data_IF_180001584723
#
_entry.id   IF_180001584723
#
_cell.length_a   1.000
_cell.length_b   1.000
_cell.length_c   1.000
_cell.angle_alpha   90.00
_cell.angle_beta   90.00
_cell.angle_gamma   90.00
#
_symmetry.space_group_name_H-M   'P 1'
#
loop_
_entity.id
_entity.type
_entity.pdbx_description
1 polymer ?
#
# COMPACT_ATOMS: atom_id res chain seq x y z
N UNK A 1 33.35 26.72 8.84
CA UNK A 1 31.52 26.61 9.35
C UNK A 1 30.82 25.78 8.77
N UNK A 2 31.33 24.68 9.28
CA UNK A 2 30.92 23.03 10.00
C UNK A 2 29.49 23.69 10.32
N UNK A 3 28.73 23.03 9.69
CA UNK A 3 27.17 22.46 10.46
C UNK A 3 27.31 20.49 9.56
N UNK A 4 27.77 19.66 10.50
CA UNK A 4 27.47 18.43 11.11
C UNK A 4 25.99 18.52 10.95
N UNK A 5 25.25 17.47 10.16
CA UNK A 5 24.50 17.15 10.17
C UNK A 5 24.48 15.54 11.06
N UNK A 6 24.65 15.83 12.78
CA UNK A 6 24.64 14.77 13.42
C UNK A 6 23.77 14.09 13.04
N UNK A 7 23.63 12.65 13.16
CA UNK A 7 22.40 11.57 12.99
C UNK A 7 22.65 11.54 14.32
N UNK A 8 21.75 12.09 15.04
CA UNK A 8 21.19 11.86 16.94
C UNK A 8 20.57 10.76 16.70
N UNK A 9 20.81 9.24 16.71
CA UNK A 9 19.97 8.40 17.41
C UNK A 9 18.96 8.43 18.89
N UNK A 10 17.88 9.15 18.62
CA UNK A 10 16.63 8.59 19.70
C UNK A 10 15.81 7.59 19.31
N UNK A 11 16.84 6.17 18.75
CA UNK A 11 15.26 5.22 19.04
C UNK A 11 14.52 5.62 20.21
N UNK A 12 13.54 5.67 20.10
CA UNK A 12 12.28 5.31 20.56
C UNK A 12 11.71 4.43 19.88
N UNK A 13 11.04 3.41 19.88
CA UNK A 13 11.18 2.61 19.00
C UNK A 13 9.72 2.83 17.90
N UNK A 14 10.62 2.71 16.61
CA UNK A 14 9.87 2.10 15.89
C UNK A 14 8.89 3.28 14.68
N UNK A 15 9.33 4.37 14.48
CA UNK A 15 8.85 5.07 13.02
C UNK A 15 9.15 4.52 11.28
N UNK A 16 8.49 3.75 11.22
CA UNK A 16 8.89 3.39 10.06
C UNK A 16 8.15 4.26 8.86
N UNK A 17 9.15 5.23 7.95
CA UNK A 17 9.06 5.84 7.03
C UNK A 17 8.23 5.41 5.48
N UNK A 18 7.25 4.87 5.14
CA UNK A 18 7.17 4.12 3.89
C UNK A 18 7.11 5.10 2.70
N UNK A 19 8.47 5.88 2.10
CA UNK A 19 8.48 6.00 0.92
C UNK A 19 8.05 5.76 0.22
N UNK A 20 6.75 4.97 -0.67
CA UNK A 20 6.53 4.25 -1.73
C UNK A 20 5.93 4.98 -2.91
N UNK A 21 7.11 4.56 -3.86
CA UNK A 21 6.55 5.46 -5.46
C UNK A 21 5.11 4.51 -6.14
N UNK A 22 4.37 3.54 -5.25
CA UNK A 22 3.31 3.20 -5.53
C UNK A 22 2.35 3.20 -4.08
N UNK A 23 1.26 4.32 -3.38
CA UNK A 23 0.44 3.52 -2.48
C UNK A 23 -0.30 2.50 -2.45
N UNK A 24 -0.13 1.35 -2.03
CA UNK A 24 -1.12 0.46 -2.02
C UNK A 24 -1.17 0.00 -0.66
N UNK A 25 -2.64 1.33 -0.24
CA UNK A 25 -3.03 1.35 1.10
C UNK A 25 -3.43 -0.08 1.06
N UNK A 26 -3.35 -1.50 2.30
CA UNK A 26 -3.66 -1.98 2.04
C UNK A 26 -4.48 -2.29 4.03
N UNK A 27 -5.39 -2.31 3.73
CA UNK A 27 -6.04 -2.49 5.14
C UNK A 27 -6.51 -3.57 5.53
N UNK A 28 -5.85 -3.88 6.43
CA UNK A 28 -5.74 -5.21 6.85
C UNK A 28 -7.03 -6.09 7.69
N UNK A 29 -7.38 -6.89 8.13
CA UNK A 29 -8.31 -7.71 8.60
C UNK A 29 -8.71 -7.25 10.44
N UNK A 30 -7.17 -7.13 11.28
CA UNK A 30 -7.40 -6.97 12.33
C UNK A 30 -8.04 -5.41 12.62
N UNK A 31 -7.35 -4.38 12.03
CA UNK A 31 -8.04 -3.11 11.86
C UNK A 31 -9.85 -3.12 11.37
N UNK A 32 -10.30 -3.99 10.60
CA UNK A 32 -11.50 -3.88 10.36
C UNK A 32 -12.30 -4.49 11.53
N UNK A 33 -11.56 -5.49 12.19
CA UNK A 33 -12.23 -6.06 13.50
C UNK A 33 -12.34 -5.72 14.45
N UNK A 34 -10.92 -4.13 14.83
CA UNK A 34 -11.05 -3.33 15.57
C UNK A 34 -12.16 -1.91 15.55
N UNK A 35 -12.39 -1.68 14.34
CA UNK A 35 -13.46 -0.49 13.82
C UNK A 35 -14.95 -1.25 14.32
N UNK A 36 -15.00 -2.60 13.83
CA UNK A 36 -16.20 -3.22 13.92
C UNK A 36 -16.26 -3.09 15.41
N UNK A 37 -15.52 -3.99 16.02
CA UNK A 37 -15.89 -4.22 18.40
C UNK A 37 -16.01 -2.29 18.55
N UNK A 38 -15.64 -1.31 17.80
CA UNK A 38 -15.93 0.00 18.62
C UNK A 38 -17.40 0.20 18.15
N UNK A 39 -17.53 -0.32 17.32
CA UNK A 39 -19.47 -0.26 17.36
C UNK A 39 -19.44 1.07 16.65
N UNK A 40 -18.65 1.92 16.03
CA UNK A 40 -18.89 2.68 14.68
C UNK A 40 -19.79 1.87 14.21
N UNK A 41 -21.13 2.97 13.90
CA UNK A 41 -22.10 2.19 12.65
C UNK A 41 -22.26 2.88 11.28
N UNK A 42 -20.91 4.00 11.27
CA UNK A 42 -20.54 4.86 10.06
C UNK A 42 -18.90 3.90 9.90
N UNK A 43 -18.84 2.79 8.99
CA UNK A 43 -17.54 2.79 9.28
C UNK A 43 -17.12 2.97 7.24
N UNK A 44 -16.20 4.22 6.95
CA UNK A 44 -15.78 4.54 5.85
C UNK A 44 -14.29 4.52 5.45
N UNK A 45 -13.78 4.75 4.12
CA UNK A 45 -12.52 4.15 3.38
C UNK A 45 -11.45 5.42 4.50
N UNK A 46 -12.26 6.39 4.46
CA UNK A 46 -11.30 7.74 5.21
C UNK A 46 -11.05 6.92 6.32
N UNK A 47 -11.85 6.51 7.57
CA UNK A 47 -11.71 6.60 8.80
C UNK A 47 -10.80 4.78 8.66
N UNK A 48 -11.31 3.91 7.45
CA UNK A 48 -10.17 3.01 7.28
C UNK A 48 -8.45 3.43 7.48
N UNK A 49 -8.30 4.32 6.07
CA UNK A 49 -6.92 5.09 6.46
C UNK A 49 -6.43 5.89 7.62
N UNK A 50 -7.02 6.63 8.07
CA UNK A 50 -7.01 7.27 9.26
C UNK A 50 -6.01 5.87 10.50
N UNK A 51 -7.34 5.25 10.21
CA UNK A 51 -6.96 4.31 11.80
C UNK A 51 -5.62 3.52 11.18
N UNK A 52 -5.62 3.42 10.16
CA UNK A 52 -4.09 2.76 9.28
C UNK A 52 -2.72 3.63 9.29
N UNK A 53 -2.83 5.08 9.47
CA UNK A 53 -1.94 6.11 9.85
C UNK A 53 -1.85 6.48 11.76
N UNK A 54 -2.87 5.60 12.60
CA UNK A 54 -2.67 5.95 14.01
C UNK A 54 -1.77 5.01 14.47
N UNK A 55 -0.82 5.49 15.05
CA UNK A 55 0.02 4.85 16.57
C UNK A 55 -0.74 3.60 17.05
N UNK A 56 0.07 2.41 16.96
CA UNK A 56 -0.22 1.00 17.83
C UNK A 56 0.78 0.83 18.24
N UNK A 57 0.43 -0.05 19.46
CA UNK A 57 1.58 -0.93 20.32
C UNK A 57 1.17 -2.38 19.46
N UNK A 58 2.32 -2.98 19.13
CA UNK A 58 2.91 -4.00 18.59
C UNK A 58 2.28 -5.31 19.77
N UNK A 59 1.44 -6.29 19.36
CA UNK A 59 0.61 -7.52 20.35
C UNK A 59 2.18 -7.88 20.85
N UNK A 60 1.44 -9.12 21.36
CA UNK A 60 3.18 -10.69 21.54
C UNK A 60 3.05 -11.07 20.84
N UNK A 61 2.51 -11.32 20.10
CA UNK A 61 3.12 -11.99 18.72
C UNK A 61 3.75 -11.47 17.59
N UNK A 62 3.77 -10.24 17.49
CA UNK A 62 4.48 -9.35 16.83
C UNK A 62 5.45 -8.52 17.54
N UNK A 63 6.18 -9.23 18.41
CA UNK A 63 6.87 -8.19 19.46
C UNK A 63 8.30 -7.95 18.36
N UNK A 64 8.79 -7.10 18.64
CA UNK A 64 10.06 -6.12 17.82
C UNK A 64 11.51 -6.80 18.19
N UNK A 65 12.02 -7.29 18.11
CA UNK A 65 13.74 -7.00 18.62
C UNK A 65 14.14 -6.13 18.72
N UNK A 66 14.56 -5.37 20.04
CA UNK A 66 15.25 -4.42 20.42
C UNK A 66 16.72 -4.38 20.39
N UNK A 67 17.51 -3.79 19.36
CA UNK A 67 19.02 -4.27 18.99
C UNK A 67 19.32 -3.27 20.40
N UNK A 68 18.86 -2.61 21.01
CA UNK A 68 19.24 -1.96 22.47
C UNK A 68 19.36 -2.74 23.48
N UNK A 69 17.88 -3.15 23.80
CA UNK A 69 17.35 -4.44 24.76
C UNK A 69 18.01 -5.66 24.65
N UNK A 70 18.76 -5.94 23.59
CA UNK A 70 18.62 -7.44 23.09
C UNK A 70 17.61 -8.32 23.62
N UNK A 71 16.04 -7.95 23.29
CA UNK A 71 15.30 -8.83 23.43
C UNK A 71 13.86 -8.00 23.02
N UNK A 72 13.08 -9.07 22.80
CA UNK A 72 11.75 -8.83 22.12
C UNK A 72 10.92 -8.15 22.87
N UNK A 73 10.34 -7.10 22.35
CA UNK A 73 9.67 -5.98 23.32
C UNK A 73 8.14 -5.95 22.46
N UNK A 74 7.52 -5.40 23.31
CA UNK A 74 6.28 -4.47 22.46
C UNK A 74 6.30 -2.66 21.88
N UNK A 75 6.73 -2.72 20.82
CA UNK A 75 7.20 -1.88 20.08
C UNK A 75 5.83 -0.79 19.87
N UNK A 76 6.27 0.25 20.17
CA UNK A 76 4.88 1.57 18.94
C UNK A 76 5.03 1.07 17.27
N UNK A 77 4.44 1.52 16.94
CA UNK A 77 4.31 1.45 15.34
C UNK A 77 3.26 2.27 14.78
N UNK A 78 3.84 3.11 13.96
CA UNK A 78 3.07 4.22 13.31
C UNK A 78 4.17 3.89 11.81
N UNK A 79 2.56 4.44 10.83
CA UNK A 79 2.65 4.63 9.43
C UNK A 79 2.42 6.07 9.14
N UNK A 80 3.21 6.72 8.01
CA UNK A 80 2.85 7.90 7.65
C UNK A 80 2.74 7.89 6.17
N UNK A 81 2.03 8.56 5.25
CA UNK A 81 1.75 8.82 4.19
C UNK A 81 2.59 9.65 3.81
N UNK A 82 3.11 9.47 3.12
CA UNK A 82 4.49 11.15 2.98
C UNK A 82 4.17 11.70 1.53
N UNK A 83 3.71 10.95 0.73
CA UNK A 83 3.65 11.88 -0.72
C UNK A 83 1.88 10.40 -1.24
N UNK A 84 0.78 11.67 -1.43
CA UNK A 84 0.08 10.65 -2.69
C UNK A 84 0.24 10.07 -3.93
N UNK A 85 -0.27 9.27 -4.61
CA UNK A 85 0.23 8.66 -5.84
C UNK A 85 -0.75 9.31 -6.78
N UNK A 86 -0.18 9.50 -8.09
CA UNK A 86 -1.76 10.07 -9.33
C UNK A 86 -2.95 8.36 -8.92
N UNK A 87 -2.16 7.53 -8.77
CA UNK A 87 -3.14 6.29 -9.03
C UNK A 87 -3.11 5.95 -7.64
N UNK A 88 -4.36 5.60 -6.41
CA UNK A 88 -4.60 5.23 -5.54
C UNK A 88 -5.68 4.26 -5.65
N UNK A 89 -4.39 2.80 -5.36
CA UNK A 89 -5.18 1.34 -4.57
C UNK A 89 -5.19 1.41 -3.49
N UNK A 90 -6.60 0.95 -2.87
CA UNK A 90 -6.88 0.79 -1.31
C UNK A 90 -7.49 -0.81 -1.72
N UNK A 91 -6.90 -1.67 -1.22
CA UNK A 91 -7.42 -3.35 -0.63
C UNK A 91 -7.80 -3.44 0.50
N UNK A 92 -9.17 -3.42 0.15
CA UNK A 92 -10.05 -4.24 1.83
C UNK A 92 -9.46 -5.74 2.08
N UNK A 93 -8.45 -5.83 3.19
CA UNK A 93 -8.26 -7.31 2.75
C UNK A 93 -9.17 -8.02 3.86
N UNK A 94 -10.09 -8.37 3.25
CA UNK A 94 -11.23 -9.11 3.51
C UNK A 94 -11.13 -10.36 4.62
N UNK A 95 -9.95 -11.10 3.66
CA UNK A 95 -9.70 -12.35 4.17
C UNK A 95 -8.80 -12.79 5.15
N UNK A 96 -9.33 -13.36 6.55
CA UNK A 96 -8.04 -14.17 7.59
C UNK A 96 -8.11 -15.19 7.57
N UNK A 97 -7.05 -15.89 7.34
CA UNK A 97 -6.84 -17.72 7.83
C UNK A 97 -5.93 -17.55 9.22
N UNK A 98 -6.57 -18.81 10.05
CA UNK A 98 -6.32 -18.78 11.45
C UNK A 98 -5.60 -20.24 11.06
N UNK A 99 -4.44 -20.42 11.35
CA UNK A 99 -3.34 -21.36 11.01
C UNK A 99 -3.45 -22.15 12.49
N UNK A 100 -4.12 -21.88 13.49
CA UNK A 100 -4.25 -22.56 14.71
C UNK A 100 -5.63 -23.30 14.86
N UNK A 101 -6.61 -22.28 14.45
CA UNK A 101 -7.82 -23.24 14.51
C UNK A 101 -8.64 -23.32 12.73
N UNK A 102 -7.92 -23.43 12.07
CA UNK A 102 -8.21 -24.02 10.62
C UNK A 102 -9.14 -22.54 9.91
N UNK A 103 -9.41 -22.18 10.21
CA UNK A 103 -10.94 -21.25 10.12
C UNK A 103 -10.10 -20.47 8.77
N UNK A 104 -11.28 -20.31 8.02
CA UNK A 104 -11.03 -19.43 6.91
C UNK A 104 -12.45 -18.44 6.78
N UNK A 105 -12.14 -17.30 7.42
CA UNK A 105 -12.80 -16.08 7.87
C UNK A 105 -13.10 -15.10 6.48
N UNK A 106 -14.44 -14.36 6.00
CA UNK A 106 -14.29 -13.46 5.30
C UNK A 106 -15.41 -12.47 6.40
N UNK A 107 -14.47 -10.93 6.17
CA UNK A 107 -15.57 -9.81 6.60
C UNK A 107 -16.17 -9.11 5.55
N UNK A 108 -17.59 -9.22 5.75
CA UNK A 108 -18.64 -8.87 5.32
C UNK A 108 -19.01 -7.20 5.12
N UNK A 109 -18.62 -6.79 6.27
CA UNK A 109 -18.56 -5.95 6.56
C UNK A 109 -18.70 -4.23 5.62
N UNK A 110 -20.27 -3.93 5.69
CA UNK A 110 -19.90 -3.19 4.57
C UNK A 110 -19.50 -1.94 5.28
N UNK A 111 -17.94 -1.23 4.23
CA UNK A 111 -17.50 -0.25 4.23
C UNK A 111 -17.70 0.79 3.53
N UNK A 112 -18.39 2.46 3.56
CA UNK A 112 -18.78 3.18 3.07
C UNK A 112 -17.36 3.90 2.04
N UNK A 113 -17.41 4.17 0.66
CA UNK A 113 -16.57 4.81 -0.16
C UNK A 113 -17.27 6.04 -0.74
N UNK A 114 -16.52 7.28 -0.70
CA UNK A 114 -17.06 8.47 -1.54
C UNK A 114 -16.68 7.32 -2.92
N UNK A 115 -17.49 7.63 -3.86
CA UNK A 115 -16.97 7.51 -5.69
C UNK A 115 -16.03 8.84 -6.08
N UNK A 116 -16.79 9.88 -5.36
CA UNK A 116 -16.14 11.61 -6.20
C UNK A 116 -15.57 12.02 -4.77
N UNK A 117 -14.39 12.46 -4.56
CA UNK A 117 -13.84 13.95 -3.26
C UNK A 117 -13.42 12.90 -2.06
N UNK A 118 -12.74 11.88 -2.22
CA UNK A 118 -12.28 10.96 -0.92
C UNK A 118 -10.99 11.79 -1.12
N UNK A 119 -11.10 13.15 0.14
CA UNK A 119 -10.10 13.72 0.54
C UNK A 119 -8.68 13.20 1.51
N UNK A 120 -7.53 13.04 0.88
CA UNK A 120 -6.56 12.64 2.13
C UNK A 120 -5.68 13.80 2.46
N UNK A 121 -5.91 15.12 2.38
CA UNK A 121 -5.27 16.00 2.72
C UNK A 121 -4.56 15.81 4.21
N UNK A 122 -5.56 15.45 5.12
CA UNK A 122 -4.98 15.44 6.90
C UNK A 122 -4.39 14.50 6.75
N UNK A 123 -3.94 13.45 6.15
CA UNK A 123 -3.37 12.09 6.19
C UNK A 123 -2.05 12.04 5.24
N UNK A 124 -1.87 12.47 4.45
CA UNK A 124 -0.71 12.78 3.70
C UNK A 124 0.20 14.10 3.86
N UNK A 125 1.50 14.00 4.47
CA UNK A 125 2.46 14.74 5.02
C UNK A 125 2.82 15.61 4.02
N UNK A 126 2.83 15.56 2.57
CA UNK A 126 3.22 16.75 1.57
C UNK A 126 2.36 16.43 0.18
N UNK A 127 2.23 17.50 -0.26
CA UNK A 127 1.36 17.60 -1.49
C UNK A 127 1.88 19.15 -1.89
N UNK A 128 1.81 18.95 -3.10
CA UNK A 128 1.81 20.85 -4.07
C UNK A 128 0.38 20.78 -4.24
N UNK A 129 0.35 22.58 -4.23
CA UNK A 129 -1.41 23.29 -3.86
C UNK A 129 -1.97 22.80 -5.47
N UNK A 130 -1.40 22.35 -7.06
CA UNK A 130 -1.98 21.82 -7.95
C UNK A 130 -1.82 20.42 -7.71
N UNK A 131 -1.91 19.40 -7.08
CA UNK A 131 -1.47 18.28 -6.46
C UNK A 131 -2.43 17.36 -5.35
N UNK A 132 -3.11 18.46 -4.75
CA UNK A 132 -4.26 18.40 -3.67
C UNK A 132 -4.35 16.48 -3.95
N UNK A 133 -4.22 15.73 -2.53
CA UNK A 133 -4.32 14.08 -2.75
C UNK A 133 -5.92 14.30 -2.39
N UNK A 134 -6.78 15.09 -3.14
CA UNK A 134 -8.35 14.33 -4.02
C UNK A 134 -8.60 13.24 -4.82
N UNK A 135 -9.19 12.17 -4.60
CA UNK A 135 -9.50 11.66 -5.18
C UNK A 135 -10.98 10.94 -6.13
N UNK A 136 -11.26 10.60 -7.14
CA UNK A 136 -12.60 10.24 -7.71
C UNK A 136 -12.49 8.66 -7.90
N UNK A 137 -13.10 7.94 -7.33
CA UNK A 137 -13.34 6.40 -7.17
C UNK A 137 -13.47 6.27 -8.74
N UNK A 138 -12.76 5.33 -10.14
CA UNK A 138 -13.00 4.75 -11.54
C UNK A 138 -13.49 3.46 -11.19
N UNK A 139 -13.07 2.36 -10.83
CA UNK A 139 -13.38 0.92 -10.60
C UNK A 139 -13.37 0.56 -9.14
N UNK A 140 -14.17 -0.49 -9.27
CA UNK A 140 -14.37 -1.30 -7.83
C UNK A 140 -14.35 -2.95 -8.40
N UNK A 141 -13.02 -3.58 -7.33
CA UNK A 141 -12.79 -4.88 -7.54
C UNK A 141 -14.03 -5.65 -6.49
N UNK A 142 -14.94 -6.21 -7.10
CA UNK A 142 -15.77 -6.85 -5.99
C UNK A 142 -15.84 -8.56 -5.94
N UNK A 143 -15.95 -9.06 -4.38
CA UNK A 143 -16.03 -10.52 -4.31
C UNK A 143 -16.70 -10.71 -3.66
N UNK A 144 -17.33 -12.25 -4.37
CA UNK A 144 -18.68 -12.84 -3.61
C UNK A 144 -18.53 -14.27 -3.58
N UNK A 145 -18.88 -14.50 -2.28
CA UNK A 145 -18.25 -16.22 -1.42
C UNK A 145 -17.27 -15.85 -0.80
N UNK A 146 -16.50 -16.96 -0.44
CA UNK A 146 -15.49 -16.92 0.82
C UNK A 146 -14.29 -17.45 0.68
N UNK A 147 -12.79 -17.60 1.10
CA UNK A 147 -11.80 -18.02 0.74
C UNK A 147 -11.71 -19.26 0.40
N UNK A 148 -12.55 -20.20 0.32
CA UNK A 148 -12.13 -21.50 0.02
C UNK A 148 -12.83 -21.88 -1.78
N UNK A 149 -13.43 -20.62 -2.42
CA UNK A 149 -14.39 -20.43 -3.55
C UNK A 149 -15.30 -19.32 -3.25
N UNK A 150 -15.21 -18.47 -4.25
CA UNK A 150 -15.64 -17.02 -4.70
C UNK A 150 -15.82 -16.57 -6.15
N UNK A 151 -16.28 -15.53 -6.28
CA UNK A 151 -16.55 -14.53 -7.38
C UNK A 151 -16.03 -13.49 -7.45
N UNK A 152 -15.41 -13.17 -8.43
CA UNK A 152 -15.17 -11.71 -8.67
C UNK A 152 -15.47 -11.20 -9.69
N UNK A 153 -16.59 -9.99 -9.33
CA UNK A 153 -16.92 -9.00 -10.67
C UNK A 153 -16.02 -7.38 -10.59
N UNK A 154 -16.80 -6.62 -11.45
CA UNK A 154 -15.73 -5.15 -11.62
C UNK A 154 -16.77 -4.53 -11.70
N UNK A 155 -17.10 -3.08 -10.99
CA UNK A 155 -17.74 -1.83 -11.30
C UNK A 155 -16.42 -1.24 -12.24
N UNK A 156 -16.95 -0.57 -13.68
CA UNK A 156 -15.81 1.01 -13.90
C UNK A 156 -16.56 1.67 -14.64
N UNK A 157 -15.70 3.09 -14.34
CA UNK A 157 -16.22 4.24 -14.52
C UNK A 157 -16.04 4.62 -16.70
N UNK A 158 -17.48 4.28 -17.20
CA UNK A 158 -17.04 4.04 -18.76
C UNK A 158 -16.02 5.61 -19.06
N UNK A 159 -15.95 6.47 -20.58
CA UNK A 159 -15.40 7.46 -21.13
C UNK A 159 -16.78 8.67 -20.84
N UNK A 160 -17.95 7.84 -21.51
CA UNK A 160 -19.07 8.26 -21.13
C UNK A 160 -19.49 8.84 -20.26
N UNK A 161 -18.95 8.78 -18.90
CA UNK A 161 -19.34 9.23 -17.68
C UNK A 161 -20.12 8.04 -16.90
N UNK A 162 -20.49 7.20 -17.70
CA UNK A 162 -21.77 5.72 -16.87
C UNK A 162 -20.92 4.99 -16.50
N UNK A 163 -21.39 3.73 -15.41
CA UNK A 163 -20.87 3.45 -14.77
C UNK A 163 -21.29 1.82 -16.00
N UNK A 164 -20.52 0.97 -15.25
CA UNK A 164 -20.41 -0.23 -16.26
C UNK A 164 -20.28 -1.69 -15.29
N UNK A 165 -21.07 -2.11 -15.03
CA UNK A 165 -20.82 -4.02 -14.12
C UNK A 165 -20.32 -4.91 -15.19
N UNK A 166 -19.13 -5.22 -15.12
CA UNK A 166 -18.56 -6.58 -15.69
C UNK A 166 -18.26 -7.76 -15.02
N UNK A 167 -19.57 -8.57 -15.29
CA UNK A 167 -19.47 -9.97 -14.68
C UNK A 167 -19.22 -11.25 -15.49
N UNK A 168 -17.55 -11.51 -16.05
CA UNK A 168 -16.99 -12.20 -16.79
C UNK A 168 -17.54 -12.35 -18.63
N UNK A 169 -18.19 -13.11 -18.91
CA UNK A 169 -18.94 -12.12 -20.27
C UNK A 169 -20.10 -11.71 -20.28
N UNK A 170 -20.39 -11.10 -19.39
CA UNK A 170 -22.13 -10.39 -19.04
C UNK A 170 -21.50 -8.85 -18.70
N UNK A 171 -21.93 -8.10 -19.58
CA UNK A 171 -21.43 -6.89 -19.27
C UNK A 171 -22.99 -5.84 -19.53
N UNK A 172 -23.20 -5.36 -17.81
CA UNK A 172 -24.69 -4.01 -18.24
C UNK A 172 -23.83 -2.70 -18.00
N UNK A 173 -24.30 -2.11 -19.17
CA UNK A 173 -24.22 -0.55 -18.60
C UNK A 173 -25.02 0.04 -17.87
N UNK A 174 -24.81 1.30 -17.82
CA UNK A 174 -25.83 2.66 -17.42
C UNK A 174 -26.11 2.21 -15.95
N UNK A 175 -25.06 1.29 -14.91
CA UNK A 175 -25.37 1.26 -13.51
C UNK A 175 -25.63 2.26 -12.45
N UNK A 176 -26.59 2.31 -11.82
CA UNK A 176 -26.75 3.39 -10.69
C UNK A 176 -25.26 3.51 -9.65
N UNK A 177 -24.95 4.72 -9.51
CA UNK A 177 -23.75 4.99 -8.68
C UNK A 177 -23.99 4.71 -7.23
N UNK A 178 -25.25 4.08 -6.91
CA UNK A 178 -25.27 4.03 -5.32
C UNK A 178 -24.99 1.93 -5.47
N UNK A 179 -25.25 1.11 -6.88
CA UNK A 179 -25.41 -0.15 -6.87
C UNK A 179 -23.72 -0.43 -6.44
N UNK A 180 -22.54 0.49 -7.36
CA UNK A 180 -21.58 0.60 -6.77
C UNK A 180 -20.55 0.29 -5.26
N UNK A 181 -21.70 0.87 -4.37
CA UNK A 181 -21.33 1.05 -3.31
C UNK A 181 -21.67 -0.11 -2.50
N UNK A 182 -20.76 -0.96 -2.31
CA UNK A 182 -21.46 -2.21 -1.58
C UNK A 182 -20.33 -3.25 -0.53
N UNK A 183 -21.06 -3.91 -0.02
CA UNK A 183 -20.42 -4.61 1.27
C UNK A 183 -19.34 -5.57 -0.01
N UNK A 184 -19.87 -6.51 -0.81
CA UNK A 184 -18.56 -7.00 -2.00
C UNK A 184 -17.49 -6.20 -2.39
N UNK A 185 -17.63 -4.95 -2.19
CA UNK A 185 -16.25 -4.24 -2.49
C UNK A 185 -15.10 -4.63 -2.10
N UNK A 186 -14.21 -5.16 -2.82
CA UNK A 186 -12.81 -5.59 -2.14
C UNK A 186 -11.49 -4.62 -2.54
N UNK A 187 -11.36 -4.29 -3.71
CA UNK A 187 -10.04 -3.72 -4.40
C UNK A 187 -10.73 -2.61 -4.86
N UNK A 188 -10.80 -0.94 -4.47
CA UNK A 188 -10.91 0.53 -5.12
C UNK A 188 -9.87 0.77 -5.18
N UNK A 189 -10.49 1.51 -6.99
CA UNK A 189 -9.36 2.02 -7.34
C UNK A 189 -9.49 3.69 -7.89
N UNK A 190 -8.71 4.47 -7.41
CA UNK A 190 -8.94 5.74 -7.02
C UNK A 190 -7.54 6.36 -7.91
N UNK A 191 -8.59 7.67 -8.76
CA UNK A 191 -7.82 8.89 -9.11
C UNK A 191 -8.10 9.87 -9.08
N UNK A 192 -6.37 10.42 -8.60
CA UNK A 192 -6.24 12.19 -8.65
C UNK A 192 -7.10 12.73 -9.02
N UNK A 193 -7.37 14.12 -8.63
CA UNK A 193 -8.43 14.82 -9.42
C UNK A 193 -7.86 15.74 -10.67
N UNK A 194 -6.25 15.87 -10.44
CA UNK A 194 -5.64 16.75 -11.30
C UNK A 194 -5.34 15.70 -12.24
N UNK A 195 -5.19 14.53 -12.34
CA UNK A 195 -4.86 13.51 -13.41
C UNK A 195 -6.32 13.92 -14.19
N UNK A 196 -5.91 14.18 -15.88
CA UNK A 196 -6.87 14.67 -16.53
C UNK A 196 -6.21 13.26 -17.51
N UNK A 197 -7.72 12.33 -17.89
CA UNK A 197 -7.44 11.09 -18.70
C UNK A 197 -7.68 11.89 -19.91
N UNK A 198 -6.49 12.25 -20.89
CA UNK A 198 -6.62 12.58 -22.10
C UNK A 198 -7.87 11.62 -22.79
N UNK A 199 -8.80 12.19 -23.56
CA UNK A 199 -10.01 11.46 -24.31
C UNK A 199 -9.50 10.97 -25.26
N UNK A 200 -9.17 10.06 -24.95
CA UNK A 200 -8.55 9.20 -26.63
C UNK A 200 -7.72 10.68 -27.96
N UNK A 201 -6.32 10.19 -27.48
CA UNK A 201 -5.45 11.11 -28.82
C UNK A 201 -6.14 11.00 -29.82
N UNK A 202 -6.85 12.29 -30.25
CA UNK A 202 -7.32 12.08 -32.01
C UNK A 202 -5.66 11.87 -32.70
N UNK A 203 -5.75 10.70 -33.16
CA UNK A 203 -5.06 9.83 -34.24
C UNK A 203 -5.27 10.89 -35.48
N UNK A 204 -6.03 11.54 -36.07
CA UNK A 204 -6.27 11.34 -36.92
C UNK A 204 -5.33 13.13 -37.18
N UNK A 205 -4.06 13.40 -36.67
CA UNK A 205 -2.74 14.15 -36.90
C UNK A 205 -1.64 13.82 -36.79
N UNK A 206 -0.81 13.07 -37.71
CA UNK A 206 0.35 12.88 -37.51
C UNK A 206 1.60 13.59 -36.19
N UNK A 207 1.14 15.16 -36.04
CA UNK A 207 1.71 15.82 -34.98
C UNK A 207 1.21 15.66 -33.50
N UNK A 208 0.54 14.78 -33.02
CA UNK A 208 -0.36 14.40 -32.09
C UNK A 208 0.17 12.69 -31.79
N UNK A 209 0.62 12.02 -32.75
CA UNK A 209 1.75 11.11 -32.37
C UNK A 209 3.05 10.86 -31.82
N UNK A 210 3.52 11.80 -32.38
CA UNK A 210 4.70 12.46 -32.03
C UNK A 210 5.17 12.69 -30.83
N UNK A 211 4.30 13.62 -30.36
CA UNK A 211 4.34 14.26 -29.22
C UNK A 211 4.03 13.32 -28.09
N UNK A 212 2.85 12.21 -28.54
CA UNK A 212 2.81 11.40 -27.47
C UNK A 212 3.53 10.32 -26.84
N UNK A 213 4.16 9.99 -28.03
CA UNK A 213 5.45 9.00 -28.61
C UNK A 213 6.34 9.79 -27.38
N UNK A 214 6.64 10.81 -27.31
CA UNK A 214 8.15 11.69 -26.66
C UNK A 214 7.53 12.26 -25.31
N UNK A 215 6.22 12.67 -24.75
CA UNK A 215 6.18 12.56 -23.66
C UNK A 215 6.06 11.23 -23.14
N UNK A 216 5.63 9.79 -23.43
CA UNK A 216 5.43 9.08 -23.03
C UNK A 216 7.10 8.13 -22.82
N UNK A 217 7.82 8.57 -23.90
CA UNK A 217 9.16 8.13 -23.78
C UNK A 217 9.88 8.94 -22.70
N UNK A 218 9.84 10.03 -22.27
CA UNK A 218 10.37 11.20 -20.94
C UNK A 218 9.79 10.75 -19.66
N UNK A 219 8.68 10.24 -19.83
CA UNK A 219 8.02 9.68 -18.90
C UNK A 219 8.79 8.27 -18.12
N UNK A 220 9.16 7.34 -19.13
CA UNK A 220 10.13 6.22 -18.90
C UNK A 220 11.75 6.35 -18.59
N UNK A 221 12.30 7.55 -19.70
CA UNK A 221 13.48 7.69 -18.94
C UNK A 221 13.42 8.38 -17.51
N UNK A 222 12.74 8.84 -17.12
CA UNK A 222 12.73 9.66 -15.64
C UNK A 222 12.80 8.64 -14.63
N UNK A 223 11.68 7.17 -15.48
CA UNK A 223 11.53 6.26 -14.35
C UNK A 223 12.99 4.89 -14.31
N UNK A 224 13.52 5.08 -15.38
CA UNK A 224 14.60 4.19 -15.24
C UNK A 224 16.02 4.93 -14.89
N UNK A 225 15.90 6.44 -15.01
CA UNK A 225 17.56 7.57 -14.51
C UNK A 225 17.55 6.93 -12.78
N UNK A 226 16.08 6.81 -12.25
CA UNK A 226 15.86 6.65 -10.96
C UNK A 226 16.55 4.70 -10.46
N UNK A 227 16.12 3.92 -10.90
CA UNK A 227 16.89 2.82 -10.66
C UNK A 227 17.99 2.78 -10.72
N UNK A 228 18.94 3.47 -12.08
CA UNK A 228 20.23 3.21 -12.29
C UNK A 228 21.22 4.17 -11.08
N UNK A 229 20.81 4.65 -10.58
CA UNK A 229 21.27 6.02 -9.23
C UNK A 229 21.31 4.83 -8.31
N UNK A 230 19.80 3.78 -8.13
CA UNK A 230 19.70 2.58 -7.20
C UNK A 230 20.70 1.62 -7.50
N UNK A 231 21.37 1.39 -8.18
CA UNK A 231 22.45 0.86 -8.55
C UNK A 231 24.24 0.63 -8.41
N UNK A 232 24.16 1.69 -8.60
CA UNK A 232 25.81 2.89 -8.40
C UNK A 232 26.24 3.22 -7.14
N UNK A 233 25.37 3.18 -6.05
CA UNK A 233 25.78 3.27 -4.45
C UNK A 233 25.97 2.06 -3.46
N UNK A 234 26.40 1.30 -3.95
CA UNK A 234 26.85 -0.22 -3.72
C UNK A 234 28.43 -0.67 -4.22
N UNK A 235 29.64 0.80 -3.43
CA UNK A 235 30.94 0.44 -3.80
C UNK A 235 31.58 1.90 -3.16
N UNK A 236 31.66 1.34 -1.76
CA UNK A 236 33.09 2.29 -0.61
C UNK A 236 33.19 1.57 0.46
N UNK A 237 33.89 0.41 0.15
CA UNK A 237 34.15 0.10 1.80
C UNK A 237 35.62 0.86 2.15
N UNK A 238 35.69 1.90 2.84
CA UNK A 238 36.33 2.34 3.69
C UNK A 238 37.34 0.98 4.59
N UNK A 239 38.91 1.06 4.28
CA UNK A 239 39.25 0.23 4.90
C UNK A 239 39.80 0.42 6.33
N UNK A 240 39.76 -0.71 7.34
CA UNK A 240 40.55 -0.38 8.23
C UNK A 240 40.99 -1.88 8.84
N UNK A 241 42.31 -2.17 9.15
CA UNK A 241 42.89 -3.01 8.80
C UNK A 241 42.64 -4.11 10.51
N UNK A 242 43.62 -5.28 10.58
CA UNK A 242 43.32 -6.20 11.35
C UNK A 242 44.13 -6.18 12.95
N UNK A 243 42.63 -6.97 13.72
CA UNK A 243 43.23 -6.47 15.00
C UNK A 243 43.52 -8.55 15.55
N UNK A 244 44.55 -8.83 15.67
CA UNK A 244 45.31 -9.92 16.08
C UNK A 244 44.58 -10.46 16.95
N UNK A 245 44.17 -11.34 17.53
CA UNK A 245 44.40 -12.00 19.16
C UNK A 245 44.19 -13.57 18.50
N UNK A 246 45.57 -13.93 19.37
CA UNK A 246 45.39 -15.77 19.12
C UNK A 246 44.10 -16.58 19.79
N UNK A 247 44.11 -17.88 19.57
CA UNK A 247 43.74 -18.81 20.37
C UNK A 247 43.90 -20.18 19.61
N UNK A 248 44.31 -21.32 20.18
CA UNK A 248 44.55 -22.34 19.53
C UNK A 248 43.39 -23.54 19.93
N UNK A 249 44.27 -24.10 18.82
CA UNK A 249 43.45 -25.72 18.70
C UNK A 249 42.86 -26.27 19.88
N UNK A 250 41.67 -27.19 19.88
CA UNK A 250 41.45 -28.63 20.12
C UNK A 250 39.92 -29.00 18.87
N UNK A 251 40.32 -30.10 18.57
CA UNK A 251 39.74 -31.14 17.58
C UNK A 251 38.88 -31.62 18.33
N UNK A 252 37.53 -32.66 17.48
CA UNK A 252 36.54 -33.59 18.49
C UNK A 252 35.74 -32.64 18.16
N UNK A 253 34.24 -33.42 17.29
CA UNK A 253 34.20 -35.02 17.12
C UNK A 253 32.70 -34.82 17.65
N UNK A 254 31.94 -36.13 15.93
CA UNK A 254 30.85 -36.39 16.35
C UNK A 254 29.71 -35.60 16.24
N UNK A 255 28.89 -36.41 14.78
CA UNK A 255 27.47 -36.86 14.48
C UNK A 255 26.64 -36.73 15.56
N UNK A 256 25.58 -36.32 14.95
CA UNK A 256 23.64 -37.26 15.02
C UNK A 256 22.99 -36.43 14.13
N UNK A 257 22.07 -37.23 12.95
CA UNK A 257 20.79 -37.33 12.46
C UNK A 257 19.97 -36.20 11.99
N UNK A 258 19.63 -37.14 10.65
CA UNK A 258 18.49 -35.98 9.53
C UNK A 258 17.37 -36.85 9.80
N UNK A 259 16.21 -36.01 9.74
CA UNK A 259 14.68 -36.63 9.31
C UNK A 259 13.92 -35.87 10.77
N UNK A 260 12.95 -35.84 10.93
CA UNK A 260 11.69 -35.52 9.29
C UNK A 260 11.35 -34.66 10.02
#
# INVERSE_FOLDING_TARGET
RMDRFSYIGQANCVNAFLMSTGMNVLYNFDLQRKLVKENENDITVLKCIEKYCQMEQLEETEMWFCNRCKEHVRAWKQFHIYRAPPILIVHLKRFHYSASTHRRDKIDTFIDFPLSGLDLTSEVMHWDAESKPIYDCYAVSNHYGGLGGGHYTAYGLNDDGTWGHYDDSRVSSNVDPKDVVSSAAYVLYYRRRDIVCDSTPDFSTPDAVQNYTEQRNVARIDSMDLDERRSSSSSTMADCGPAVVDNEDVEDGDEYYNKA
#
